data_IF_706880400644
#
_entry.id   IF_706880400644
#
_cell.length_a   1.000
_cell.length_b   1.000
_cell.length_c   1.000
_cell.angle_alpha   90.00
_cell.angle_beta   90.00
_cell.angle_gamma   90.00
#
_symmetry.space_group_name_H-M   'P 1'
#
loop_
_entity.id
_entity.type
_entity.pdbx_description
1 polymer ?
#
# COMPACT_ATOMS: atom_id res chain seq x y z
N UNK A 1 15.28 17.95 15.03
CA UNK A 1 14.41 18.97 15.25
C UNK A 1 12.80 18.17 15.93
N UNK A 2 13.17 18.64 17.40
CA UNK A 2 12.41 18.40 18.38
C UNK A 2 11.28 18.87 18.38
N UNK A 3 10.31 17.43 18.05
CA UNK A 3 8.58 18.35 18.17
C UNK A 3 8.09 18.89 19.43
N UNK A 4 7.54 20.02 19.93
CA UNK A 4 7.05 20.02 21.03
C UNK A 4 6.17 20.23 21.60
N UNK A 5 5.64 18.80 21.18
CA UNK A 5 4.55 17.54 21.61
C UNK A 5 5.48 16.45 22.59
N UNK A 6 4.31 16.53 23.70
CA UNK A 6 4.80 14.60 24.84
C UNK A 6 4.41 13.56 23.34
N UNK A 7 5.17 13.03 23.06
CA UNK A 7 5.68 11.75 22.47
C UNK A 7 4.82 10.65 22.85
N UNK A 8 4.76 10.59 23.89
CA UNK A 8 4.18 9.53 24.85
C UNK A 8 2.65 8.65 24.10
N UNK A 9 1.99 9.60 23.50
CA UNK A 9 0.47 9.31 22.76
C UNK A 9 1.05 7.83 21.47
N UNK A 10 1.74 8.14 21.14
CA UNK A 10 2.61 8.34 19.44
C UNK A 10 3.73 7.42 19.60
N UNK A 11 4.47 6.85 20.66
CA UNK A 11 5.11 5.93 21.27
C UNK A 11 4.75 4.79 21.31
N UNK A 12 4.92 3.89 19.84
CA UNK A 12 3.84 2.06 19.79
C UNK A 12 4.91 1.54 19.99
N UNK A 13 6.33 1.47 20.12
CA UNK A 13 7.00 0.11 20.79
C UNK A 13 8.58 1.26 20.82
N UNK A 14 9.83 0.26 21.81
CA UNK A 14 10.81 0.94 21.79
C UNK A 14 11.79 0.47 20.61
N UNK A 15 10.85 -0.79 19.64
CA UNK A 15 11.85 -1.03 18.50
C UNK A 15 11.00 -0.18 16.83
N UNK A 16 10.22 0.66 17.28
CA UNK A 16 9.26 0.77 16.24
C UNK A 16 10.10 1.95 15.85
N UNK A 17 10.66 1.77 14.65
CA UNK A 17 11.25 3.28 13.51
C UNK A 17 10.58 4.75 13.63
N UNK A 18 9.32 4.17 13.56
CA UNK A 18 7.74 5.40 13.30
C UNK A 18 7.18 5.73 14.54
N UNK A 19 6.92 7.22 14.40
CA UNK A 19 5.72 7.07 15.34
C UNK A 19 4.43 6.20 14.90
N UNK A 20 3.30 6.11 15.58
CA UNK A 20 2.37 5.46 15.98
C UNK A 20 1.15 6.04 14.83
N UNK A 21 0.66 5.31 13.96
CA UNK A 21 0.06 5.68 12.81
C UNK A 21 -1.36 5.47 13.84
N UNK A 22 -2.48 7.03 13.03
CA UNK A 22 -3.50 7.39 14.12
C UNK A 22 -4.19 6.07 14.07
N UNK A 23 -4.36 5.25 13.29
CA UNK A 23 -5.19 3.66 13.42
C UNK A 23 -4.19 2.81 14.46
N UNK A 24 -3.43 2.87 14.51
CA UNK A 24 -2.96 1.92 16.04
C UNK A 24 -2.85 2.49 17.00
N UNK A 25 -3.09 4.30 17.76
CA UNK A 25 -3.72 4.76 18.77
C UNK A 25 -5.55 4.64 19.29
N UNK A 26 -5.69 3.47 20.06
CA UNK A 26 -6.77 3.03 20.78
C UNK A 26 -7.73 4.22 21.36
N UNK A 27 -8.61 4.65 20.41
CA UNK A 27 -9.79 5.51 21.39
C UNK A 27 -10.55 4.97 21.68
N UNK A 28 -11.53 5.56 23.12
CA UNK A 28 -12.34 4.94 23.39
C UNK A 28 -13.23 5.29 22.59
N UNK A 29 -14.29 4.64 21.77
CA UNK A 29 -15.40 4.81 21.00
C UNK A 29 -16.31 3.87 21.92
N UNK A 30 -17.96 4.76 21.70
CA UNK A 30 -18.77 3.70 22.39
C UNK A 30 -19.24 2.51 21.43
N UNK A 31 -19.29 1.09 22.29
CA UNK A 31 -19.33 0.29 22.22
C UNK A 31 -20.32 -0.23 20.83
N UNK A 32 -21.37 0.23 20.44
CA UNK A 32 -21.73 0.69 19.14
C UNK A 32 -21.21 0.52 17.72
N UNK A 33 -19.83 1.03 17.85
CA UNK A 33 -18.66 1.54 17.02
C UNK A 33 -17.59 0.26 16.95
N UNK A 34 -17.75 -0.41 18.02
CA UNK A 34 -16.69 -1.64 18.02
C UNK A 34 -16.99 -2.93 16.94
N UNK A 35 -18.01 -2.41 15.88
CA UNK A 35 -18.48 -3.59 14.85
C UNK A 35 -17.14 -4.19 14.49
N UNK A 36 -15.88 -4.13 14.41
CA UNK A 36 -14.95 -4.49 14.02
C UNK A 36 -14.39 -5.92 14.61
N UNK A 37 -14.57 -6.36 15.89
CA UNK A 37 -14.60 -7.38 16.50
C UNK A 37 -15.88 -8.48 16.95
N UNK A 38 -17.03 -7.77 16.22
CA UNK A 38 -18.22 -8.18 16.80
C UNK A 38 -18.80 -9.03 15.20
N UNK A 39 -18.35 -8.50 14.07
CA UNK A 39 -19.13 -8.90 12.77
C UNK A 39 -17.64 -9.16 12.08
N UNK A 40 -16.67 -8.73 12.27
CA UNK A 40 -15.90 -9.21 10.94
C UNK A 40 -15.59 -10.09 9.89
N UNK A 41 -16.01 -11.34 10.11
CA UNK A 41 -15.95 -12.32 9.14
C UNK A 41 -17.15 -12.37 8.75
N UNK A 42 -18.33 -11.56 8.67
CA UNK A 42 -19.01 -11.37 7.97
C UNK A 42 -19.32 -9.73 6.95
N UNK A 43 -18.09 -9.23 7.45
CA UNK A 43 -18.00 -8.29 6.32
C UNK A 43 -17.46 -8.69 5.01
N UNK A 44 -17.57 -7.94 3.80
CA UNK A 44 -16.96 -8.38 2.58
C UNK A 44 -15.65 -7.81 2.71
N UNK A 45 -14.42 -8.44 1.82
CA UNK A 45 -13.03 -8.72 1.78
C UNK A 45 -13.74 -7.00 0.90
N UNK A 46 -12.76 -6.00 0.84
CA UNK A 46 -12.29 -4.76 0.47
C UNK A 46 -12.07 -5.44 -0.83
N UNK A 47 -13.23 -4.58 -1.57
CA UNK A 47 -12.64 -4.45 -2.93
C UNK A 47 -11.79 -3.16 -3.64
N UNK A 48 -10.74 -2.82 -3.66
CA UNK A 48 -9.63 -2.00 -4.28
C UNK A 48 -10.50 -1.13 -5.03
N UNK A 49 -11.31 -2.11 -6.60
CA UNK A 49 -11.30 -1.46 -7.72
C UNK A 49 -13.04 -0.72 -7.64
N UNK A 50 -13.42 -0.45 -6.20
CA UNK A 50 -14.67 -0.33 -6.38
C UNK A 50 -14.89 0.98 -5.88
N UNK A 51 -13.33 1.08 -4.87
CA UNK A 51 -13.05 2.75 -4.00
C UNK A 51 -12.96 3.87 -5.18
N UNK A 52 -12.99 4.99 -4.65
CA UNK A 52 -12.83 6.16 -5.34
C UNK A 52 -11.06 6.38 -5.34
N UNK A 53 -10.67 7.37 -5.53
CA UNK A 53 -9.68 7.98 -5.81
C UNK A 53 -9.18 8.54 -4.64
N UNK A 54 -9.56 9.14 -3.99
CA UNK A 54 -9.55 9.94 -2.53
C UNK A 54 -8.89 8.59 -1.64
N UNK A 55 -9.88 7.86 -1.36
CA UNK A 55 -10.07 6.68 -0.57
C UNK A 55 -8.65 5.75 -1.35
N UNK A 56 -8.13 5.59 -1.76
CA UNK A 56 -6.76 4.93 -2.89
C UNK A 56 -5.78 5.73 -2.26
N UNK A 57 -5.96 7.58 -2.40
CA UNK A 57 -4.30 8.31 -1.98
C UNK A 57 -4.34 7.82 -0.52
N UNK A 58 -5.65 7.68 0.22
CA UNK A 58 -5.87 7.36 1.90
C UNK A 58 -5.19 6.41 2.30
N UNK A 59 -5.63 5.30 1.51
CA UNK A 59 -4.46 3.92 1.88
C UNK A 59 -3.47 4.31 1.46
N UNK A 60 -2.63 4.26 0.24
CA UNK A 60 -1.58 4.49 -0.24
C UNK A 60 -0.42 5.94 0.67
N UNK A 61 -1.37 6.78 1.09
CA UNK A 61 -0.50 7.28 1.80
C UNK A 61 -0.43 6.74 3.88
N UNK A 62 -1.58 6.22 4.33
CA UNK A 62 -1.96 5.90 5.59
C UNK A 62 -1.03 4.48 5.93
N UNK A 63 -0.96 3.67 4.64
CA UNK A 63 -0.60 2.02 5.00
C UNK A 63 1.01 2.10 4.00
N UNK A 64 2.10 2.67 4.95
CA UNK A 64 3.10 2.54 4.37
C UNK A 64 3.95 1.11 4.43
N UNK A 65 4.70 0.83 3.74
CA UNK A 65 5.16 -0.47 3.38
C UNK A 65 4.16 -1.80 3.93
N UNK A 66 2.97 -1.46 3.19
CA UNK A 66 1.53 -2.56 3.80
C UNK A 66 1.66 -3.02 2.15
N UNK A 67 0.78 -4.32 2.14
CA UNK A 67 -0.11 -4.56 0.86
C UNK A 67 -1.05 -3.56 0.75
N UNK A 68 -1.93 -2.81 1.57
CA UNK A 68 -2.32 -1.84 1.68
C UNK A 68 -1.95 -1.12 0.31
N UNK A 69 -1.44 -0.42 0.51
CA UNK A 69 -0.42 0.54 -0.28
C UNK A 69 -0.26 0.01 -1.29
N UNK A 70 0.30 -1.25 -1.86
CA UNK A 70 0.82 -1.86 -3.02
C UNK A 70 -0.85 -1.71 -3.52
N UNK A 71 -1.47 -2.48 -3.07
CA UNK A 71 -3.06 -2.50 -3.76
C UNK A 71 -3.59 -1.49 -4.32
N UNK A 72 -3.51 -0.21 -3.76
CA UNK A 72 -3.73 1.07 -3.51
C UNK A 72 -3.25 1.58 -4.82
N UNK A 73 -1.81 2.03 -4.92
CA UNK A 73 -0.63 1.97 -6.38
C UNK A 73 -0.88 1.28 -7.40
N UNK A 74 -1.22 0.12 -7.11
CA UNK A 74 -2.21 -0.94 -8.40
C UNK A 74 -3.19 -0.37 -9.44
N UNK A 75 -4.34 0.35 -8.37
CA UNK A 75 -5.60 0.49 -8.41
C UNK A 75 -5.40 2.19 -9.36
N UNK A 76 -4.55 3.32 -8.83
CA UNK A 76 -4.09 4.23 -9.09
C UNK A 76 -3.32 4.18 -10.67
N UNK A 77 -2.45 2.91 -10.86
CA UNK A 77 -1.87 2.87 -11.74
C UNK A 77 -3.05 2.88 -13.05
N UNK A 78 -3.72 1.57 -12.56
CA UNK A 78 -4.58 0.81 -13.64
C UNK A 78 -5.72 2.57 -14.05
N UNK A 79 -5.69 3.37 -13.30
CA UNK A 79 -6.72 4.51 -13.75
C UNK A 79 -5.64 5.64 -14.00
N UNK A 80 -4.53 5.27 -14.59
CA UNK A 80 -3.63 6.79 -15.51
C UNK A 80 -2.91 7.49 -14.46
N UNK A 81 -2.87 7.16 -13.39
CA UNK A 81 -1.93 7.73 -12.28
C UNK A 81 -1.00 7.13 -12.31
N UNK A 82 0.36 8.30 -11.95
CA UNK A 82 1.99 7.79 -12.29
C UNK A 82 2.01 8.46 -11.14
N UNK A 83 2.90 7.67 -10.03
CA UNK A 83 4.04 8.18 -9.56
C UNK A 83 5.05 8.60 -9.82
N UNK A 84 5.76 10.13 -9.06
CA UNK A 84 6.98 10.46 -9.31
C UNK A 84 7.85 10.09 -8.30
N UNK A 85 8.73 9.65 -8.35
CA UNK A 85 9.63 8.76 -7.36
C UNK A 85 10.31 9.98 -6.44
N UNK A 86 10.68 11.40 -7.21
CA UNK A 86 11.56 12.12 -6.44
C UNK A 86 10.79 13.08 -5.90
N UNK A 87 9.74 13.67 -6.47
CA UNK A 87 8.56 14.54 -6.24
C UNK A 87 7.80 14.28 -4.74
N UNK A 88 7.58 12.83 -4.79
CA UNK A 88 6.78 11.77 -4.27
C UNK A 88 5.39 12.35 -4.13
N UNK A 89 4.37 12.53 -5.55
CA UNK A 89 3.72 12.86 -5.37
C UNK A 89 2.80 12.02 -6.69
N UNK A 90 1.45 12.23 -7.01
CA UNK A 90 0.61 10.99 -7.70
C UNK A 90 0.53 12.45 -8.72
N UNK A 91 0.34 11.93 -10.51
CA UNK A 91 0.04 12.73 -11.33
C UNK A 91 -0.74 11.64 -12.20
N UNK A 92 -1.42 12.64 -13.25
CA UNK A 92 -2.00 12.09 -14.32
C UNK A 92 -2.22 13.50 -15.63
N UNK A 93 -2.25 12.96 -16.50
CA UNK A 93 -2.45 13.58 -17.57
C UNK A 93 -4.22 14.19 -17.69
N UNK A 94 -4.06 15.83 -17.87
CA UNK A 94 -5.59 16.27 -18.29
C UNK A 94 -5.82 15.64 -19.44
N UNK A 95 -7.20 15.20 -19.62
CA UNK A 95 -7.84 15.16 -20.48
C UNK A 95 -8.56 16.02 -21.58
N UNK A 96 -8.04 15.51 -22.64
CA UNK A 96 -7.78 16.60 -24.19
C UNK A 96 -6.98 17.67 -23.79
N UNK A 97 -6.11 17.42 -22.81
CA UNK A 97 -5.17 18.52 -22.80
C UNK A 97 -3.31 17.79 -23.16
N UNK A 98 -2.99 18.35 -24.45
CA UNK A 98 -1.32 18.13 -24.76
C UNK A 98 -0.42 18.54 -24.10
N UNK A 99 0.81 17.77 -23.50
CA UNK A 99 2.13 18.44 -23.39
C UNK A 99 2.44 19.91 -24.31
N UNK A 100 2.86 20.47 -23.51
CA UNK A 100 3.50 21.89 -24.06
C UNK A 100 4.51 21.23 -24.97
N UNK A 101 5.11 20.89 -24.45
CA UNK A 101 6.86 20.09 -24.95
C UNK A 101 6.51 18.67 -24.80
N UNK A 102 7.19 17.88 -26.09
CA UNK A 102 7.45 16.30 -25.65
C UNK A 102 8.54 15.92 -26.64
N UNK A 103 9.61 15.41 -25.60
CA UNK A 103 10.93 14.52 -26.63
C UNK A 103 10.69 13.10 -26.39
N UNK A 104 11.78 12.38 -26.40
CA UNK A 104 11.94 10.99 -26.12
C UNK A 104 12.58 10.85 -24.54
N UNK A 105 13.02 11.61 -24.09
CA UNK A 105 13.13 11.55 -22.33
C UNK A 105 12.47 12.25 -21.27
N UNK A 106 11.67 13.15 -22.15
CA UNK A 106 10.79 13.92 -21.26
C UNK A 106 9.80 15.10 -22.07
N UNK A 107 8.88 15.15 -20.93
CA UNK A 107 7.76 16.11 -21.58
C UNK A 107 7.26 17.35 -20.56
N UNK A 108 6.78 18.59 -21.00
CA UNK A 108 6.20 19.93 -20.03
C UNK A 108 5.41 20.03 -20.22
N UNK A 109 4.42 20.59 -19.37
CA UNK A 109 2.85 20.74 -19.31
C UNK A 109 2.03 21.07 -18.41
N UNK A 110 0.93 20.72 -18.45
CA UNK A 110 -0.08 20.73 -17.11
C UNK A 110 -0.50 19.55 -16.44
N UNK A 111 -0.21 19.04 -15.78
CA UNK A 111 -0.69 18.14 -15.05
C UNK A 111 -1.87 17.77 -14.08
N UNK A 112 -2.69 16.92 -13.76
CA UNK A 112 -3.75 16.94 -12.05
C UNK A 112 -2.89 16.27 -11.50
N UNK A 113 -2.24 17.07 -10.44
CA UNK A 113 -1.65 16.42 -9.29
C UNK A 113 -2.37 16.44 -8.14
N UNK A 114 -2.72 15.39 -7.03
CA UNK A 114 -3.07 14.82 -5.75
C UNK A 114 -2.30 15.90 -5.12
N UNK A 115 -3.34 16.85 -4.45
CA UNK A 115 -1.65 17.56 -3.19
C UNK A 115 -2.45 16.82 -1.78
N UNK A 116 -1.23 16.25 -1.23
CA UNK A 116 -1.70 15.69 0.00
C UNK A 116 -1.44 16.57 0.61
N UNK A 117 -1.51 17.91 1.24
CA UNK A 117 -1.45 18.84 2.12
C UNK A 117 -2.92 19.67 2.39
N UNK A 118 -3.17 19.86 0.78
CA UNK A 118 -4.66 20.22 0.42
C UNK A 118 -5.74 19.35 0.46
N UNK A 119 -5.27 17.93 0.53
CA UNK A 119 -5.99 16.72 0.04
C UNK A 119 -7.11 17.13 -1.10
N UNK A 120 -6.40 17.33 -1.92
CA UNK A 120 -7.15 17.80 -2.96
C UNK A 120 -6.54 17.52 -4.73
N UNK A 121 -7.36 17.39 -5.73
CA UNK A 121 -6.80 17.35 -6.96
C UNK A 121 -6.40 19.21 -6.85
N UNK A 122 -5.00 19.26 -8.16
CA UNK A 122 -5.09 20.33 -8.30
C UNK A 122 -4.32 20.28 -9.72
N UNK A 123 -4.14 21.38 -10.53
CA UNK A 123 -3.01 22.06 -11.93
C UNK A 123 -1.92 22.23 -11.71
N UNK A 124 -1.07 21.56 -12.15
CA UNK A 124 0.61 22.38 -11.89
C UNK A 124 1.28 21.90 -13.19
N UNK A 125 1.91 22.94 -13.69
CA UNK A 125 3.01 22.86 -14.68
C UNK A 125 4.42 22.28 -14.48
N UNK A 126 4.49 21.49 -15.05
CA UNK A 126 5.69 19.99 -14.39
C UNK A 126 6.34 19.88 -16.17
N UNK A 127 7.78 19.90 -15.57
CA UNK A 127 8.92 19.00 -16.03
C UNK A 127 8.45 17.51 -16.01
N UNK A 128 7.89 16.68 -16.86
CA UNK A 128 8.39 15.28 -16.32
C UNK A 128 9.29 14.37 -17.19
N UNK A 129 10.48 14.03 -16.51
CA UNK A 129 11.16 13.00 -16.89
C UNK A 129 10.86 11.49 -16.49
N UNK A 130 10.69 10.99 -17.89
CA UNK A 130 10.13 9.34 -17.92
C UNK A 130 10.65 8.98 -17.18
N UNK A 131 11.80 8.59 -16.97
CA UNK A 131 12.84 7.40 -15.82
C UNK A 131 12.42 8.02 -14.22
N UNK A 132 11.53 9.17 -13.78
CA UNK A 132 11.25 9.50 -12.76
C UNK A 132 10.13 9.12 -12.21
N UNK A 133 9.21 8.82 -13.54
CA UNK A 133 7.89 8.09 -13.21
C UNK A 133 8.37 6.39 -12.69
N UNK A 134 7.04 6.07 -11.89
CA UNK A 134 7.20 4.60 -11.47
C UNK A 134 6.63 3.89 -12.76
N UNK A 135 7.29 2.44 -12.41
CA UNK A 135 7.27 1.38 -13.98
C UNK A 135 5.32 0.77 -13.64
N UNK A 136 4.63 -0.30 -14.21
CA UNK A 136 3.92 -0.58 -13.67
C UNK A 136 4.28 -2.21 -12.77
N UNK A 137 3.30 -1.56 -11.62
CA UNK A 137 3.61 -2.12 -10.10
C UNK A 137 3.68 -3.53 -10.59
N UNK A 138 3.31 -4.60 -11.33
CA UNK A 138 3.50 -5.84 -11.13
C UNK A 138 5.32 -6.32 -11.73
N UNK A 139 5.91 -5.87 -11.43
CA UNK A 139 7.44 -6.86 -12.05
C UNK A 139 8.06 -7.36 -10.99
N UNK A 140 7.79 -7.55 -9.92
CA UNK A 140 7.89 -8.16 -8.64
C UNK A 140 7.15 -9.40 -8.13
N UNK A 141 6.21 -10.04 -8.42
CA UNK A 141 5.60 -10.69 -7.75
C UNK A 141 5.58 -12.11 -8.80
N UNK A 142 6.32 -11.99 -9.92
CA UNK A 142 6.84 -13.76 -10.50
C UNK A 142 8.34 -14.14 -9.92
N UNK A 143 8.44 -13.46 -9.31
CA UNK A 143 10.03 -14.25 -8.46
C UNK A 143 10.00 -15.15 -7.38
N UNK A 144 8.69 -15.00 -6.74
CA UNK A 144 8.78 -15.68 -5.58
C UNK A 144 7.71 -16.79 -5.75
N UNK A 145 8.56 -18.29 -5.88
CA UNK A 145 7.18 -19.43 -5.55
C UNK A 145 7.08 -19.51 -4.30
N UNK A 146 5.81 -19.48 -4.19
CA UNK A 146 5.06 -19.47 -2.76
C UNK A 146 5.87 -20.71 -1.43
N UNK A 147 6.73 -20.10 -1.12
CA UNK A 147 7.34 -21.08 0.15
C UNK A 147 6.76 -21.56 1.55
N UNK A 148 5.64 -20.74 1.90
CA UNK A 148 4.81 -21.27 2.34
C UNK A 148 3.82 -22.40 2.22
N UNK A 149 3.33 -22.57 0.89
CA UNK A 149 2.73 -23.17 0.41
C UNK A 149 3.50 -24.53 0.26
N UNK A 150 4.90 -24.66 -0.46
CA UNK A 150 5.21 -25.90 -0.37
C UNK A 150 5.90 -26.51 1.31
N UNK A 151 5.90 -25.80 2.15
CA UNK A 151 6.22 -26.23 3.38
C UNK A 151 5.02 -26.73 4.06
N UNK A 152 3.60 -26.00 3.62
CA UNK A 152 2.35 -27.51 4.36
C UNK A 152 2.27 -28.41 3.67
N UNK A 153 2.66 -28.40 2.21
CA UNK A 153 2.50 -29.71 1.37
C UNK A 153 3.33 -30.93 1.97
N UNK A 154 5.06 -30.60 1.92
CA UNK A 154 5.83 -31.44 2.60
C UNK A 154 5.86 -32.16 3.90
N UNK A 155 4.74 -31.22 5.29
CA UNK A 155 4.35 -31.73 6.11
C UNK A 155 3.58 -32.79 6.03
N UNK A 156 2.46 -32.70 5.04
CA UNK A 156 1.34 -33.32 5.11
C UNK A 156 1.39 -34.70 4.47
N UNK A 157 2.64 -35.28 3.56
CA UNK A 157 2.72 -35.93 3.06
C UNK A 157 4.12 -36.95 3.70
N UNK A 158 4.49 -36.82 5.07
CA UNK A 158 5.96 -37.35 5.50
C UNK A 158 5.04 -38.76 5.82
N UNK A 159 6.03 -39.76 4.90
CA UNK A 159 5.66 -41.36 5.36
C UNK A 159 6.00 -41.24 6.65
N UNK A 160 5.00 -42.14 7.90
CA UNK A 160 4.84 -42.66 9.13
C UNK A 160 5.81 -44.18 8.92
N UNK A 161 7.14 -43.93 9.09
CA UNK A 161 7.56 -44.82 9.66
C UNK A 161 7.35 -45.54 10.95
N UNK A 162 6.43 -46.82 10.74
CA UNK A 162 6.06 -47.66 11.64
C UNK A 162 7.86 -48.35 12.54
N UNK A 163 7.54 -48.31 13.83
CA UNK A 163 8.60 -48.76 14.54
C UNK A 163 8.34 -49.93 15.27
N UNK A 164 8.79 -50.93 14.29
CA UNK A 164 8.61 -52.59 14.67
C UNK A 164 8.95 -53.00 15.87
N UNK A 165 8.21 -53.44 16.68
CA UNK A 165 8.30 -53.62 18.15
C UNK A 165 9.09 -55.05 17.77
N UNK A 166 10.35 -55.39 18.16
CA UNK A 166 10.88 -57.00 18.43
C UNK A 166 11.20 -56.66 19.85
N UNK A 167 10.84 -57.72 20.83
CA UNK A 167 10.73 -58.07 22.26
C UNK A 167 12.26 -59.42 21.70
N UNK A 168 12.77 -59.26 22.22
CA UNK A 168 13.58 -60.83 22.77
C UNK A 168 14.22 -60.53 23.81
N UNK A 169 14.19 -61.25 24.86
CA UNK A 169 14.99 -62.35 25.75
C UNK A 169 16.47 -61.51 26.70
#
# INVERSE_FOLDING_TARGET
MESPNDLHPSFVSPFSDNQGRAYEIDYQVPVEYQMGMQIREKLPQVNFSTLNEDTLFFLFYLFGNDYVQLSAATELYKRDWRYHKEERIWLTRIKNIMPDQKYDTYEIGVYCVFDVQLWRKTHKTMRIDYDKLDGPVLKQQQQQPDLLTSKFIQQQYAPVTSYNTNSSR
#
